data_IF_829010251938
#
_entry.id   IF_829010251938
#
_cell.length_a   1.000
_cell.length_b   1.000
_cell.length_c   1.000
_cell.angle_alpha   90.00
_cell.angle_beta   90.00
_cell.angle_gamma   90.00
#
_symmetry.space_group_name_H-M   'P 1'
#
loop_
_entity.id
_entity.type
_entity.pdbx_description
1 polymer ?
#
# COMPACT_ATOMS: atom_id res chain seq x y z
N UNK A 1 -43.57 0.64 -1.03
CA UNK A 1 -42.25 1.62 -0.62
C UNK A 1 -41.10 1.68 -1.70
N UNK A 2 -40.46 3.07 -2.13
CA UNK A 2 -39.83 2.73 -3.13
C UNK A 2 -38.55 2.44 -2.92
N UNK A 3 -37.85 1.79 -3.62
CA UNK A 3 -36.18 1.39 -3.55
C UNK A 3 -35.59 2.13 -2.64
N UNK A 4 -35.57 3.19 -2.99
CA UNK A 4 -34.89 4.64 -1.77
C UNK A 4 -35.37 4.15 -0.18
N UNK A 5 -36.50 3.93 -0.33
CA UNK A 5 -37.00 3.55 0.88
C UNK A 5 -36.71 2.42 1.57
N UNK A 6 -36.63 1.41 0.93
CA UNK A 6 -36.12 0.27 1.09
C UNK A 6 -34.35 0.37 1.81
N UNK A 7 -33.77 0.58 1.05
CA UNK A 7 -32.20 0.75 0.84
C UNK A 7 -31.83 1.86 2.16
N UNK A 8 -32.67 2.79 2.24
CA UNK A 8 -32.71 3.42 4.00
C UNK A 8 -33.39 3.09 4.62
N UNK A 9 -34.09 2.47 5.14
CA UNK A 9 -34.49 1.36 5.88
C UNK A 9 -33.54 0.59 6.31
N UNK A 10 -32.83 -0.20 5.54
CA UNK A 10 -32.00 -1.27 6.00
C UNK A 10 -30.55 -0.50 6.01
N UNK A 11 -29.96 0.59 5.90
CA UNK A 11 -28.56 0.74 5.96
C UNK A 11 -27.92 0.87 7.44
N UNK A 12 -26.75 0.49 7.43
CA UNK A 12 -26.10 0.41 8.70
C UNK A 12 -25.62 1.85 9.21
N UNK A 13 -25.11 1.68 10.18
CA UNK A 13 -23.96 3.00 10.57
C UNK A 13 -22.92 2.40 11.13
N UNK A 14 -22.12 2.85 9.99
CA UNK A 14 -20.60 2.59 9.76
C UNK A 14 -19.66 3.90 9.91
N UNK A 15 -18.48 4.16 9.83
CA UNK A 15 -17.13 4.66 9.95
C UNK A 15 -15.82 4.77 9.06
N UNK A 16 -15.90 5.58 7.91
CA UNK A 16 -14.86 5.80 7.40
C UNK A 16 -13.82 6.23 8.06
N UNK A 17 -12.77 5.58 8.07
CA UNK A 17 -11.16 5.80 8.21
C UNK A 17 -10.27 6.34 7.41
N UNK A 18 -9.96 7.43 7.68
CA UNK A 18 -9.17 8.35 6.65
C UNK A 18 -8.03 8.55 7.11
N UNK A 19 -7.26 8.51 6.01
CA UNK A 19 -5.68 8.18 6.53
C UNK A 19 -4.89 10.04 6.12
N UNK A 20 -4.00 9.58 6.89
CA UNK A 20 -3.27 10.99 6.31
C UNK A 20 -2.44 11.02 4.85
N UNK A 21 -2.14 12.01 4.40
CA UNK A 21 -1.87 12.53 2.89
C UNK A 21 -0.25 11.97 3.19
N UNK A 22 0.74 11.84 4.18
CA UNK A 22 1.83 11.76 4.37
C UNK A 22 1.89 10.62 4.94
N UNK A 23 3.11 9.66 4.91
CA UNK A 23 3.20 9.08 6.32
C UNK A 23 4.21 10.01 7.11
N UNK A 24 4.33 9.47 8.54
CA UNK A 24 5.07 10.24 9.77
C UNK A 24 5.84 9.44 10.43
N UNK A 25 7.17 9.72 11.19
CA UNK A 25 8.19 8.79 11.81
C UNK A 25 7.61 8.24 12.99
N UNK A 26 7.90 7.26 12.93
CA UNK A 26 7.83 6.62 13.74
C UNK A 26 7.41 6.39 14.97
N UNK A 27 7.86 7.46 15.92
CA UNK A 27 7.95 8.35 17.17
C UNK A 27 6.39 9.00 17.54
N UNK A 28 6.19 9.26 15.74
CA UNK A 28 4.78 10.53 15.86
C UNK A 28 3.76 9.91 17.10
N UNK A 29 2.84 10.83 17.73
CA UNK A 29 2.26 10.49 19.02
C UNK A 29 0.36 9.97 18.72
N UNK A 30 0.35 9.76 17.37
CA UNK A 30 -0.68 8.77 16.75
C UNK A 30 -1.15 7.44 17.52
N UNK A 31 -2.40 7.39 17.76
CA UNK A 31 -2.54 6.16 18.71
C UNK A 31 -3.33 5.00 17.75
N UNK A 32 -4.15 5.58 16.76
CA UNK A 32 -4.68 4.68 15.66
C UNK A 32 -3.68 5.32 14.47
N UNK A 33 -3.43 4.48 13.53
CA UNK A 33 -2.39 4.23 12.18
C UNK A 33 -2.27 3.63 11.35
N UNK A 34 -2.45 2.97 10.28
CA UNK A 34 -1.82 1.74 9.46
C UNK A 34 -0.44 2.08 9.69
N UNK A 35 -0.11 0.95 9.08
CA UNK A 35 1.11 0.38 8.92
C UNK A 35 2.51 1.17 9.87
N UNK A 36 3.94 0.96 9.79
CA UNK A 36 4.74 1.18 10.87
C UNK A 36 4.76 0.56 11.82
N UNK A 37 4.86 0.60 13.25
CA UNK A 37 5.65 -0.20 14.46
C UNK A 37 3.96 -0.72 15.35
N UNK A 38 3.44 -1.22 15.79
CA UNK A 38 2.77 -1.63 16.91
C UNK A 38 2.91 -1.29 18.26
N UNK A 39 1.86 -0.21 19.52
CA UNK A 39 2.49 -0.33 20.35
C UNK A 39 1.59 -1.32 21.16
N UNK A 40 2.51 -2.40 21.29
CA UNK A 40 1.86 -3.83 21.77
C UNK A 40 2.17 -4.39 22.83
N UNK A 41 1.56 -4.64 23.75
CA UNK A 41 1.94 -5.08 25.16
C UNK A 41 3.14 -6.30 25.32
N UNK A 42 4.01 -5.75 26.13
CA UNK A 42 5.10 -6.89 26.46
C UNK A 42 5.22 -8.42 26.53
N UNK A 43 3.67 -8.52 27.07
CA UNK A 43 3.31 -10.06 27.32
C UNK A 43 2.58 -10.75 26.02
N UNK A 44 2.42 -10.07 25.20
CA UNK A 44 1.61 -10.54 23.83
C UNK A 44 2.64 -11.03 22.94
N UNK A 45 2.69 -11.97 22.31
CA UNK A 45 3.82 -12.38 21.34
C UNK A 45 3.13 -11.71 20.07
N UNK A 46 4.75 -11.74 18.81
CA UNK A 46 3.83 -11.70 17.70
C UNK A 46 3.38 -12.58 16.99
N UNK A 47 2.22 -11.88 15.87
CA UNK A 47 1.27 -13.20 15.65
C UNK A 47 2.38 -14.00 14.56
N UNK A 48 2.02 -15.30 14.52
CA UNK A 48 2.90 -16.32 13.48
C UNK A 48 1.58 -16.91 12.73
N UNK A 49 2.17 -17.53 11.50
CA UNK A 49 0.85 -18.43 10.80
C UNK A 49 1.62 -18.96 10.08
N UNK A 50 1.45 -20.08 9.53
CA UNK A 50 2.29 -21.18 8.58
C UNK A 50 1.47 -20.36 7.68
N UNK A 51 2.22 -20.05 6.23
CA UNK A 51 1.31 -19.92 4.82
C UNK A 51 2.09 -20.62 3.82
N UNK A 52 1.61 -20.84 2.50
CA UNK A 52 2.65 -21.44 1.62
C UNK A 52 3.29 -20.06 0.91
N UNK A 53 4.25 -20.50 1.13
CA UNK A 53 5.45 -19.85 0.20
C UNK A 53 5.91 -20.44 -0.76
N UNK A 54 5.74 -20.15 -2.23
CA UNK A 54 6.57 -20.35 -3.60
C UNK A 54 6.50 -22.00 -3.00
N UNK A 55 5.39 -22.55 -2.95
CA UNK A 55 4.81 -23.78 -2.94
C UNK A 55 5.26 -24.76 -1.96
N UNK A 56 5.68 -24.16 -1.12
CA UNK A 56 6.34 -24.79 0.46
C UNK A 56 5.57 -24.06 1.63
N UNK A 57 5.32 -24.97 2.62
CA UNK A 57 4.88 -24.51 4.17
C UNK A 57 5.95 -23.71 4.79
N UNK A 58 5.70 -22.97 5.32
CA UNK A 58 6.83 -21.91 6.01
C UNK A 58 5.90 -21.37 7.15
N UNK A 59 6.53 -21.24 8.78
CA UNK A 59 5.66 -20.44 9.52
C UNK A 59 6.00 -19.40 9.71
N UNK A 60 5.52 -18.26 9.34
CA UNK A 60 6.19 -16.26 8.88
C UNK A 60 5.25 -15.37 10.26
N UNK A 61 6.01 -14.55 10.43
CA UNK A 61 5.37 -13.43 11.68
C UNK A 61 5.00 -13.16 10.09
N UNK A 62 3.43 -12.87 11.05
CA UNK A 62 2.77 -12.06 10.17
C UNK A 62 2.90 -10.38 10.19
N UNK A 63 2.45 -10.00 8.56
CA UNK A 63 2.60 -8.44 8.72
C UNK A 63 1.84 -7.66 9.63
N UNK A 64 2.10 -6.11 10.06
CA UNK A 64 1.58 -5.36 11.06
C UNK A 64 0.59 -4.58 10.02
N UNK A 65 -0.60 -4.37 10.32
CA UNK A 65 -1.38 -3.68 9.10
C UNK A 65 -1.67 -2.64 9.81
N UNK A 66 -1.95 -2.27 10.96
CA UNK A 66 -3.33 -1.52 11.55
C UNK A 66 -3.04 -1.36 12.99
N UNK A 67 -3.56 -0.14 13.82
CA UNK A 67 -3.38 0.07 15.08
C UNK A 67 -4.77 0.74 15.54
N UNK A 68 -5.68 0.60 15.80
CA UNK A 68 -6.88 1.18 16.05
C UNK A 68 -7.42 1.32 17.52
N UNK A 69 -7.07 2.86 18.36
CA UNK A 69 -7.69 3.27 19.66
C UNK A 69 -9.29 3.25 19.26
N UNK A 70 -9.99 2.37 19.85
CA UNK A 70 -11.18 2.44 20.04
C UNK A 70 -11.88 3.48 20.89
N UNK A 71 -11.16 4.58 21.34
CA UNK A 71 -11.64 5.80 22.52
C UNK A 71 -11.06 6.82 21.40
N UNK A 72 -11.39 6.69 20.00
CA UNK A 72 -11.01 7.43 18.80
C UNK A 72 -11.74 7.18 17.73
N UNK A 73 -12.70 5.84 18.08
CA UNK A 73 -13.74 5.64 16.96
C UNK A 73 -15.05 6.03 17.40
N UNK A 74 -15.39 6.94 16.62
CA UNK A 74 -16.95 7.11 16.65
C UNK A 74 -18.32 6.05 16.84
N UNK A 75 -19.01 6.12 17.84
CA UNK A 75 -20.07 5.04 17.86
C UNK A 75 -20.81 4.68 19.18
N UNK A 76 -20.55 6.34 20.38
CA UNK A 76 -21.06 5.68 21.84
C UNK A 76 -21.88 5.48 21.82
N UNK A 77 -22.97 4.26 21.98
CA UNK A 77 -24.34 3.88 22.73
C UNK A 77 -25.22 2.99 21.12
N UNK A 78 -24.19 3.26 19.86
CA UNK A 78 -24.74 2.39 18.92
C UNK A 78 -23.71 1.08 18.54
N UNK A 79 -22.39 1.68 18.45
CA UNK A 79 -21.31 0.29 17.54
C UNK A 79 -21.45 -0.60 19.09
N UNK A 80 -20.96 -2.05 18.67
CA UNK A 80 -21.00 -2.63 19.48
C UNK A 80 -19.65 -3.13 19.69
N UNK A 81 -18.62 -2.48 19.22
CA UNK A 81 -17.30 -2.47 19.64
C UNK A 81 -17.06 -1.88 21.33
N UNK A 82 -16.39 -2.41 21.82
CA UNK A 82 -15.63 -2.22 23.41
C UNK A 82 -15.52 -0.34 23.09
N UNK A 83 -15.75 0.47 24.10
CA UNK A 83 -15.36 1.96 23.43
C UNK A 83 -14.05 2.35 24.21
N UNK A 84 -13.07 1.53 24.57
CA UNK A 84 -11.98 1.71 25.04
C UNK A 84 -11.21 0.29 24.67
N UNK A 85 -9.84 0.69 24.72
CA UNK A 85 -9.15 -0.53 24.45
C UNK A 85 -8.29 -0.14 22.89
N UNK A 86 -7.14 -1.11 22.53
CA UNK A 86 -6.66 -0.87 21.20
C UNK A 86 -6.87 -2.40 20.59
N UNK A 87 -7.20 -2.18 19.68
CA UNK A 87 -7.29 -3.57 18.18
C UNK A 87 -5.75 -3.28 17.51
N UNK A 88 -5.38 -4.53 17.51
CA UNK A 88 -4.36 -4.34 16.49
C UNK A 88 -4.12 -5.90 15.12
N UNK A 89 -4.09 -5.07 14.16
CA UNK A 89 -4.39 -6.58 12.80
C UNK A 89 -3.56 -6.37 12.25
N UNK A 90 -2.98 -7.71 12.21
CA UNK A 90 -1.76 -8.69 11.20
C UNK A 90 -2.36 -9.76 10.39
N UNK A 91 -1.83 -9.59 9.10
CA UNK A 91 -2.35 -10.66 8.36
C UNK A 91 -1.07 -11.09 7.37
N UNK A 92 -1.36 -12.06 6.72
CA UNK A 92 -0.27 -12.28 5.89
C UNK A 92 0.20 -11.50 4.98
N UNK A 93 1.34 -10.93 4.37
CA UNK A 93 1.33 -10.11 3.32
C UNK A 93 1.68 -10.79 1.85
N UNK A 94 1.57 -12.02 1.99
CA UNK A 94 1.59 -13.42 0.60
C UNK A 94 0.13 -13.22 0.27
N UNK A 95 -0.37 -12.69 -0.85
CA UNK A 95 -1.45 -12.95 -0.79
C UNK A 95 -2.23 -13.74 -2.39
N UNK A 96 -1.03 -14.25 -3.38
CA UNK A 96 -1.32 -14.63 -4.39
C UNK A 96 -1.72 -16.11 -4.20
N UNK A 97 -2.93 -16.09 -4.80
CA UNK A 97 -3.44 -17.05 -4.69
C UNK A 97 -4.47 -17.26 -3.55
N UNK A 98 -4.55 -16.11 -2.61
CA UNK A 98 -5.16 -16.37 -1.23
C UNK A 98 -6.12 -15.56 -0.81
N UNK A 99 -7.66 -15.99 -1.15
CA UNK A 99 -8.86 -15.88 -0.49
C UNK A 99 -9.21 -15.15 0.81
N UNK A 100 -8.24 -15.76 1.53
CA UNK A 100 -8.57 -16.27 3.00
C UNK A 100 -7.07 -15.85 3.61
N UNK A 101 -6.47 -14.67 3.37
CA UNK A 101 -5.13 -15.24 3.91
C UNK A 101 -4.94 -14.93 5.48
N UNK A 102 -4.28 -15.20 6.12
CA UNK A 102 -3.81 -15.82 7.51
C UNK A 102 -3.61 -14.15 8.22
N UNK A 103 -4.55 -14.26 9.09
CA UNK A 103 -4.86 -13.20 9.72
C UNK A 103 -5.14 -13.23 11.67
N UNK A 104 -4.30 -12.15 12.39
CA UNK A 104 -4.76 -11.91 13.36
C UNK A 104 -5.14 -10.91 14.49
N UNK A 105 -5.91 -10.71 14.92
CA UNK A 105 -6.47 -9.36 15.74
C UNK A 105 -6.75 -9.86 17.08
N UNK A 106 -5.61 -8.61 17.73
CA UNK A 106 -5.52 -8.49 18.87
C UNK A 106 -6.25 -7.66 19.68
N UNK A 107 -6.73 -7.82 20.90
CA UNK A 107 -7.45 -6.45 21.61
C UNK A 107 -6.30 -6.27 22.86
N UNK A 108 -6.36 -5.04 23.47
CA UNK A 108 -5.92 -5.06 24.55
C UNK A 108 -6.79 -3.59 25.32
N UNK A 109 -6.72 -4.03 26.73
CA UNK A 109 -8.14 -2.77 27.23
C UNK A 109 -7.17 -1.49 27.20
N UNK A 110 -5.87 -1.43 27.19
CA UNK A 110 -4.97 -0.24 27.18
C UNK A 110 -5.36 0.67 25.88
N UNK A 111 -5.24 2.27 26.01
CA UNK A 111 -5.06 2.64 25.04
C UNK A 111 -3.83 2.45 23.82
N UNK A 112 -3.69 3.09 22.46
CA UNK A 112 -2.73 2.77 21.90
C UNK A 112 -1.11 2.93 21.80
N UNK A 113 -1.27 4.34 23.47
CA UNK A 113 0.44 4.80 23.81
C UNK A 113 0.37 4.14 25.02
N UNK A 114 -0.22 3.79 25.58
CA UNK A 114 0.35 2.16 26.58
C UNK A 114 1.42 2.54 26.53
N UNK A 115 2.21 1.50 25.73
CA UNK A 115 3.30 1.01 25.02
C UNK A 115 4.79 1.59 24.16
N UNK A 116 5.64 1.58 24.23
CA UNK A 116 6.67 1.63 22.99
C UNK A 116 6.33 0.63 22.29
N UNK A 117 6.77 1.30 20.98
CA UNK A 117 7.10 0.49 19.66
C UNK A 117 7.66 -0.66 19.61
N UNK A 118 7.03 -1.76 19.32
CA UNK A 118 7.88 -3.11 19.13
C UNK A 118 8.55 -3.27 17.53
N UNK A 119 9.53 -3.25 18.38
CA UNK A 119 10.67 -3.97 16.64
C UNK A 119 10.01 -5.27 16.02
N UNK A 120 9.93 -5.16 14.83
CA UNK A 120 9.40 -6.36 14.39
C UNK A 120 10.63 -7.55 14.80
N UNK A 121 10.36 -8.78 14.13
CA UNK A 121 10.78 -9.98 14.36
C UNK A 121 11.69 -10.09 13.37
N UNK A 122 13.03 -10.97 13.81
CA UNK A 122 13.94 -11.41 12.59
C UNK A 122 13.10 -12.14 11.36
N UNK A 123 12.28 -12.84 11.69
CA UNK A 123 11.57 -14.11 10.46
C UNK A 123 10.52 -13.17 10.22
N UNK A 124 10.67 -11.48 10.51
CA UNK A 124 9.27 -11.07 9.72
C UNK A 124 9.36 -11.23 8.34
N UNK A 125 8.08 -11.78 7.66
CA UNK A 125 8.40 -12.00 6.29
C UNK A 125 8.03 -10.31 5.19
N UNK A 126 9.04 -10.43 3.97
CA UNK A 126 8.94 -8.95 3.30
C UNK A 126 7.11 -8.76 3.52
N UNK A 127 7.05 -7.63 2.50
CA UNK A 127 6.04 -7.13 2.10
C UNK A 127 5.69 -7.44 0.37
N UNK A 128 4.48 -8.40 0.34
CA UNK A 128 4.15 -9.45 -0.51
C UNK A 128 5.26 -10.32 -0.92
N UNK A 129 5.96 -11.03 0.16
CA UNK A 129 6.82 -12.32 -0.28
C UNK A 129 8.03 -11.87 -0.50
N UNK A 130 8.74 -13.13 -0.80
CA UNK A 130 10.07 -13.39 -1.43
C UNK A 130 10.37 -13.28 -2.80
N UNK A 131 8.94 -14.06 -3.46
CA UNK A 131 9.22 -13.86 -4.75
C UNK A 131 7.66 -13.60 -5.70
N UNK A 132 6.77 -13.13 -4.42
CA UNK A 132 5.39 -12.43 -5.20
C UNK A 132 5.88 -10.88 -6.27
N UNK A 133 4.72 -11.14 -6.93
CA UNK A 133 4.47 -10.06 -7.56
C UNK A 133 4.11 -8.79 -7.25
N UNK A 134 4.65 -8.05 -7.20
CA UNK A 134 4.60 -6.52 -6.04
C UNK A 134 5.31 -6.22 -5.09
N UNK A 135 6.25 -6.64 -4.43
CA UNK A 135 7.26 -5.75 -3.86
C UNK A 135 8.01 -5.04 -4.86
N UNK A 136 8.74 -4.17 -4.22
CA UNK A 136 9.05 -2.64 -4.64
C UNK A 136 10.73 -3.53 -5.06
N UNK A 137 10.74 -3.82 -5.76
CA UNK A 137 12.06 -5.01 -6.50
C UNK A 137 13.17 -4.94 -6.08
N UNK A 138 13.30 -3.63 -5.70
CA UNK A 138 14.97 -2.79 -5.67
C UNK A 138 15.32 -2.59 -4.54
N UNK A 139 13.92 -2.76 -3.17
CA UNK A 139 14.43 -3.47 -1.72
C UNK A 139 14.43 -4.55 -1.48
N UNK A 140 15.89 -4.53 -0.46
CA UNK A 140 16.70 -5.82 -0.03
C UNK A 140 15.80 -6.10 1.48
N UNK A 141 15.92 -7.13 1.58
CA UNK A 141 14.89 -7.55 2.72
C UNK A 141 15.52 -7.45 4.05
N UNK A 142 17.08 -7.44 3.64
CA UNK A 142 17.75 -7.48 5.05
C UNK A 142 18.66 -6.18 5.10
N UNK A 143 17.97 -5.21 4.05
CA UNK A 143 19.27 -3.90 4.48
C UNK A 143 17.97 -3.02 4.81
N UNK A 144 16.86 -2.83 4.36
CA UNK A 144 15.76 -1.92 3.89
C UNK A 144 14.64 -1.92 4.42
N UNK A 145 14.67 -1.34 6.10
CA UNK A 145 13.07 -1.68 7.00
C UNK A 145 12.25 -1.39 6.32
N UNK A 146 11.97 -1.07 4.83
CA UNK A 146 10.43 -0.61 4.41
C UNK A 146 10.61 -1.57 3.84
N UNK A 147 11.29 -2.86 3.21
CA UNK A 147 10.97 -4.17 2.72
C UNK A 147 9.97 -4.65 3.14
N UNK A 148 9.83 -4.64 4.98
CA UNK A 148 9.02 -5.75 5.69
C UNK A 148 8.39 -5.12 6.42
N UNK A 149 8.31 -3.50 6.70
CA UNK A 149 7.44 -2.52 7.57
C UNK A 149 7.05 -1.51 6.71
N UNK A 150 6.04 -1.68 6.68
CA UNK A 150 5.08 -0.31 5.68
C UNK A 150 5.32 1.21 6.69
N UNK A 151 4.79 2.08 5.84
CA UNK A 151 5.16 3.79 6.68
C UNK A 151 4.03 3.60 7.34
N UNK A 152 4.52 4.67 8.41
CA UNK A 152 3.16 4.95 9.45
C UNK A 152 2.36 5.98 8.77
N UNK A 153 1.15 5.96 9.06
CA UNK A 153 0.08 6.71 8.65
C UNK A 153 -0.92 6.75 10.11
N UNK A 154 -1.23 7.86 10.36
CA UNK A 154 -1.96 8.19 11.48
C UNK A 154 -3.30 8.06 10.27
N UNK A 155 -4.80 7.44 11.59
CA UNK A 155 -6.21 7.69 10.77
C UNK A 155 -6.77 8.64 10.91
N UNK A 156 -8.02 9.15 11.20
CA UNK A 156 -8.75 9.89 11.61
C UNK A 156 -10.57 8.82 11.45
N UNK A 157 -11.32 9.23 12.27
CA UNK A 157 -12.96 8.47 11.65
C UNK A 157 -14.06 10.00 11.60
N UNK A 158 -14.76 8.85 10.63
CA UNK A 158 -16.04 9.65 10.57
C UNK A 158 -17.12 9.05 10.28
N UNK A 159 -17.98 9.01 11.03
CA UNK A 159 -19.16 8.42 10.91
C UNK A 159 -20.22 8.48 9.19
N UNK A 160 -20.88 7.35 9.22
CA UNK A 160 -21.61 7.48 7.72
C UNK A 160 -22.20 6.34 8.22
N UNK A 161 -23.77 6.40 6.55
CA UNK A 161 -24.41 4.99 6.84
C UNK A 161 -23.81 4.64 5.76
N UNK A 162 -24.06 2.99 5.90
CA UNK A 162 -23.77 2.64 4.50
C UNK A 162 -24.86 1.59 4.41
N UNK A 163 -25.00 1.38 3.18
CA UNK A 163 -25.90 0.93 2.36
C UNK A 163 -25.49 -0.45 1.14
N UNK A 164 -26.61 -1.60 1.42
CA UNK A 164 -26.20 -2.76 0.77
C UNK A 164 -27.30 -3.11 -0.49
N UNK A 165 -26.11 -2.63 -1.76
CA UNK A 165 -26.27 -2.88 -3.18
C UNK A 165 -25.68 -3.53 -3.71
N UNK A 166 -26.19 -4.33 -4.92
CA UNK A 166 -24.83 -5.21 -6.20
C UNK A 166 -24.56 -4.52 -7.12
N UNK A 167 -25.92 -4.40 -7.64
CA UNK A 167 -25.70 -3.50 -9.64
C UNK A 167 -26.73 -2.37 -9.30
N UNK A 168 -26.94 -1.23 -8.54
CA UNK A 168 -28.07 -0.51 -8.06
C UNK A 168 -28.18 1.10 -8.34
N UNK A 169 -27.98 1.80 -9.47
CA UNK A 169 -28.01 3.11 -9.38
C UNK A 169 -28.59 3.86 -8.43
N UNK A 170 -29.74 4.03 -7.54
CA UNK A 170 -29.98 4.33 -6.72
C UNK A 170 -29.51 4.14 -5.22
N UNK A 171 -28.62 3.02 -5.11
CA UNK A 171 -28.01 2.72 -4.19
C UNK A 171 -26.94 3.36 -4.28
N UNK A 172 -26.08 3.35 -5.46
CA UNK A 172 -24.88 3.89 -5.80
C UNK A 172 -25.40 5.79 -5.33
N UNK A 173 -26.40 6.13 -5.79
CA UNK A 173 -26.37 7.77 -5.62
C UNK A 173 -26.89 8.07 -4.22
N UNK A 174 -27.20 6.97 -3.13
CA UNK A 174 -27.26 6.80 -1.67
C UNK A 174 -25.63 7.45 -1.03
N UNK A 175 -25.28 5.81 -1.91
CA UNK A 175 -24.12 6.12 -1.37
C UNK A 175 -22.74 7.34 -1.54
N UNK A 176 -22.84 7.88 -2.75
CA UNK A 176 -22.08 8.80 -2.73
C UNK A 176 -22.02 10.18 -2.29
N UNK A 177 -23.75 10.53 -1.97
CA UNK A 177 -24.52 11.34 -1.33
C UNK A 177 -23.93 11.23 0.13
N UNK A 178 -24.09 9.88 0.95
CA UNK A 178 -23.33 9.91 2.27
C UNK A 178 -22.38 9.64 2.32
N UNK A 179 -21.13 9.69 1.63
CA UNK A 179 -19.75 9.90 1.60
C UNK A 179 -19.01 11.45 1.00
N UNK A 180 -19.95 12.54 0.37
CA UNK A 180 -20.11 13.68 0.35
C UNK A 180 -20.53 13.96 1.28
N UNK A 181 -21.11 13.84 2.22
CA UNK A 181 -21.62 14.33 3.40
C UNK A 181 -20.41 14.08 4.31
N UNK A 182 -20.04 13.08 4.70
CA UNK A 182 -18.78 12.84 5.45
C UNK A 182 -17.62 13.21 4.88
N UNK A 183 -16.93 13.02 4.07
CA UNK A 183 -15.81 13.36 3.35
C UNK A 183 -15.55 15.35 2.70
N UNK A 184 -16.86 15.76 2.44
CA UNK A 184 -16.95 16.84 1.57
C UNK A 184 -16.60 16.50 0.03
N UNK A 185 -17.29 17.44 -0.79
CA UNK A 185 -17.07 17.85 -1.98
C UNK A 185 -15.32 16.66 -2.68
N UNK A 186 -15.42 15.76 -2.61
CA UNK A 186 -13.95 15.09 -3.47
C UNK A 186 -13.39 16.08 -4.60
N UNK A 187 -12.14 15.32 -4.92
CA UNK A 187 -11.10 16.41 -5.70
C UNK A 187 -11.89 15.49 -7.40
N UNK A 188 -11.54 16.41 -8.04
CA UNK A 188 -11.46 16.02 -9.74
C UNK A 188 -10.98 14.81 -9.76
N UNK A 189 -10.93 13.80 -10.63
CA UNK A 189 -9.96 12.50 -11.17
C UNK A 189 -8.30 13.42 -11.60
N UNK A 190 -7.79 14.14 -11.15
CA UNK A 190 -6.59 14.36 -11.66
C UNK A 190 -5.23 14.35 -10.83
N UNK A 191 -5.38 12.92 -11.17
CA UNK A 191 -4.12 12.05 -10.35
C UNK A 191 -3.24 11.70 -11.62
N UNK A 192 -1.94 12.20 -11.62
CA UNK A 192 -0.75 12.31 -12.13
C UNK A 192 0.25 10.88 -11.29
N UNK A 193 -0.41 9.58 -12.16
CA UNK A 193 0.16 8.34 -11.40
C UNK A 193 1.43 8.27 -12.41
N UNK A 194 2.94 8.55 -11.64
CA UNK A 194 3.85 9.08 -11.68
C UNK A 194 4.55 7.31 -12.63
N UNK A 195 4.21 6.46 -11.79
CA UNK A 195 4.16 5.02 -12.74
C UNK A 195 3.85 4.71 -13.46
N UNK A 196 3.26 5.39 -14.39
CA UNK A 196 2.22 5.46 -15.71
C UNK A 196 2.93 6.30 -16.59
N UNK A 197 3.91 7.33 -16.01
CA UNK A 197 4.64 8.29 -17.25
C UNK A 197 5.35 7.61 -18.03
N UNK A 198 5.59 7.79 -19.48
CA UNK A 198 6.04 7.48 -20.40
C UNK A 198 7.60 7.74 -20.20
N UNK A 199 8.53 7.08 -20.91
CA UNK A 199 10.07 7.72 -20.47
C UNK A 199 9.62 8.80 -21.17
N UNK A 200 8.73 9.53 -22.40
CA UNK A 200 9.61 11.25 -22.94
C UNK A 200 9.00 12.30 -22.08
N UNK A 201 8.14 11.41 -21.27
CA UNK A 201 7.85 12.55 -20.25
C UNK A 201 8.94 12.74 -18.67
N UNK A 202 9.60 11.68 -18.09
CA UNK A 202 10.52 11.92 -17.38
C UNK A 202 11.81 12.47 -18.73
N UNK A 203 11.94 11.94 -19.53
CA UNK A 203 12.73 12.90 -20.34
C UNK A 203 13.04 14.72 -20.17
N UNK A 204 11.78 15.02 -20.32
CA UNK A 204 11.25 16.77 -19.98
C UNK A 204 11.43 16.86 -18.60
N UNK A 205 11.43 16.00 -17.61
CA UNK A 205 11.41 16.44 -16.29
C UNK A 205 12.67 16.11 -15.42
N UNK A 206 12.96 17.55 -15.59
CA UNK A 206 14.39 17.93 -14.98
C UNK A 206 14.29 17.89 -13.29
N UNK A 207 13.44 17.80 -12.64
CA UNK A 207 13.35 17.63 -11.09
C UNK A 207 13.94 16.43 -10.89
N UNK A 208 13.84 15.22 -11.05
CA UNK A 208 14.63 14.04 -10.75
C UNK A 208 15.99 13.91 -11.43
N UNK A 209 17.09 13.01 -10.87
CA UNK A 209 16.95 12.91 -9.67
C UNK A 209 16.81 13.79 -8.15
N UNK A 210 16.03 14.20 -7.12
CA UNK A 210 16.71 15.22 -6.45
C UNK A 210 17.77 15.06 -5.14
N UNK A 211 17.90 13.65 -4.65
CA UNK A 211 18.61 13.46 -3.85
C UNK A 211 19.56 11.89 -4.22
N UNK A 212 20.69 11.23 -3.25
CA UNK A 212 21.06 9.99 -3.33
C UNK A 212 20.07 8.73 -3.41
N UNK A 213 19.20 8.52 -2.40
CA UNK A 213 18.44 8.07 -2.17
C UNK A 213 17.40 7.41 -3.51
N UNK A 214 16.87 8.35 -4.45
CA UNK A 214 16.24 8.20 -5.19
C UNK A 214 17.22 7.47 -6.38
N UNK A 215 18.55 8.18 -6.27
CA UNK A 215 19.55 7.45 -7.31
C UNK A 215 20.08 6.35 -7.44
N UNK A 216 20.02 5.83 -5.81
CA UNK A 216 20.19 4.60 -5.34
C UNK A 216 18.72 3.49 -5.87
N UNK A 217 17.66 3.82 -5.22
CA UNK A 217 16.90 3.05 -5.83
C UNK A 217 16.58 2.91 -7.07
N UNK A 218 16.89 3.83 -8.25
CA UNK A 218 16.30 3.52 -9.22
C UNK A 218 17.49 2.77 -9.93
N UNK A 219 18.78 2.91 -9.07
CA UNK A 219 20.19 1.89 -9.67
C UNK A 219 19.56 0.31 -8.95
N UNK A 220 18.85 -0.17 -8.06
CA UNK A 220 18.82 -1.12 -7.58
C UNK A 220 17.57 -1.57 -8.37
N UNK A 221 16.70 -1.00 -8.73
CA UNK A 221 15.94 -1.38 -9.86
C UNK A 221 16.36 -2.25 -11.20
N UNK A 222 17.51 -1.13 -11.63
CA UNK A 222 17.79 -1.38 -12.93
C UNK A 222 18.50 -3.01 -12.97
N UNK A 223 19.09 -3.15 -11.72
CA UNK A 223 20.50 -4.09 -11.29
C UNK A 223 19.48 -5.02 -11.65
N UNK A 224 18.01 -5.37 -10.40
CA UNK A 224 17.57 -6.43 -10.41
C UNK A 224 16.91 -7.12 -11.49
N UNK A 225 15.90 -5.89 -12.62
CA UNK A 225 15.81 -6.19 -13.87
C UNK A 225 16.88 -7.31 -14.89
N UNK A 226 18.22 -6.33 -14.71
CA UNK A 226 19.46 -6.89 -15.30
C UNK A 226 19.68 -8.04 -14.95
N UNK A 227 19.65 -8.87 -13.32
CA UNK A 227 19.79 -9.79 -12.75
C UNK A 227 18.85 -11.05 -13.27
N UNK A 228 17.74 -10.84 -13.46
CA UNK A 228 16.44 -11.31 -14.05
C UNK A 228 16.44 -12.00 -14.99
N UNK A 229 16.84 -10.67 -16.09
CA UNK A 229 17.10 -10.99 -17.56
C UNK A 229 17.65 -11.80 -17.53
N UNK A 230 19.19 -11.69 -17.42
CA UNK A 230 20.82 -12.58 -17.33
C UNK A 230 20.28 -14.11 -17.02
N UNK A 231 19.49 -14.39 -15.72
CA UNK A 231 18.60 -15.81 -15.37
C UNK A 231 17.96 -16.63 -15.87
N UNK A 232 16.83 -15.69 -16.18
CA UNK A 232 15.93 -16.67 -16.72
C UNK A 232 15.58 -16.30 -18.20
N UNK A 233 16.29 -15.66 -19.04
CA UNK A 233 15.80 -15.36 -20.46
C UNK A 233 14.59 -15.29 -20.96
N UNK A 234 14.32 -14.93 -22.35
CA UNK A 234 13.00 -14.58 -22.84
C UNK A 234 12.37 -16.46 -23.30
N UNK A 235 10.65 -15.98 -22.30
CA UNK A 235 10.26 -17.26 -22.35
C UNK A 235 10.88 -18.24 -22.59
N UNK A 236 11.66 -18.91 -21.87
CA UNK A 236 12.38 -20.27 -21.57
C UNK A 236 13.54 -20.29 -22.46
N UNK A 237 13.75 -19.45 -23.35
CA UNK A 237 15.01 -18.91 -24.49
C UNK A 237 15.96 -18.29 -23.93
N UNK A 238 17.14 -19.22 -24.25
CA UNK A 238 18.39 -18.45 -23.95
C UNK A 238 18.62 -16.77 -24.56
N UNK A 239 19.17 -15.84 -23.61
CA UNK A 239 19.47 -14.98 -24.48
C UNK A 239 20.41 -15.13 -25.66
N UNK A 240 20.48 -14.15 -26.58
CA UNK A 240 21.75 -14.10 -27.33
C UNK A 240 22.77 -13.64 -27.04
N UNK A 241 23.94 -13.68 -27.75
CA UNK A 241 24.85 -13.12 -27.56
C UNK A 241 24.98 -11.40 -27.23
N UNK A 242 24.35 -11.16 -28.29
CA UNK A 242 24.26 -9.29 -27.94
C UNK A 242 23.55 -8.72 -27.20
N UNK A 243 22.07 -9.57 -26.34
CA UNK A 243 21.76 -9.36 -25.31
C UNK A 243 22.76 -9.35 -23.65
N UNK A 244 23.45 -10.71 -24.57
CA UNK A 244 24.03 -11.26 -23.07
C UNK A 244 25.23 -9.88 -23.11
N UNK A 245 25.88 -9.46 -24.01
CA UNK A 245 27.09 -8.52 -23.91
C UNK A 245 26.53 -7.25 -23.24
N UNK A 246 25.33 -6.80 -24.43
CA UNK A 246 24.83 -5.57 -23.82
C UNK A 246 23.98 -5.59 -22.25
N UNK A 247 23.25 -6.90 -21.67
CA UNK A 247 22.60 -6.97 -20.47
C UNK A 247 24.11 -6.91 -19.42
N UNK A 248 25.27 -7.69 -19.76
CA UNK A 248 26.50 -7.22 -18.86
C UNK A 248 27.20 -5.82 -18.87
N UNK A 249 27.02 -4.98 -19.76
CA UNK A 249 27.29 -3.48 -19.80
C UNK A 249 26.71 -3.24 -19.09
N UNK A 250 24.97 -3.19 -19.19
CA UNK A 250 24.24 -2.32 -18.62
C UNK A 250 24.46 -2.90 -16.66
N UNK A 251 24.61 -4.10 -16.66
CA UNK A 251 25.07 -4.44 -14.70
C UNK A 251 25.98 -3.63 -14.68
N UNK A 252 27.32 -3.48 -15.05
CA UNK A 252 28.97 -2.86 -14.90
C UNK A 252 28.39 -1.09 -14.61
N UNK A 253 27.56 -0.46 -15.39
CA UNK A 253 26.82 0.95 -15.21
C UNK A 253 26.32 1.00 -13.98
N UNK A 254 25.30 -0.33 -13.80
CA UNK A 254 24.28 0.35 -12.53
C UNK A 254 25.29 -0.15 -11.13
N UNK A 255 26.59 -1.31 -11.36
CA UNK A 255 27.27 -0.93 -10.36
C UNK A 255 28.30 0.11 -9.80
N UNK A 256 28.67 0.59 -10.94
CA UNK A 256 29.53 1.73 -10.98
C UNK A 256 28.67 2.78 -10.14
N UNK A 257 27.03 3.27 -10.53
CA UNK A 257 26.43 4.13 -9.74
C UNK A 257 26.26 3.82 -8.30
N UNK A 258 25.47 2.51 -7.76
CA UNK A 258 26.02 2.18 -6.43
C UNK A 258 26.92 2.40 -5.71
N UNK A 259 28.22 1.92 -6.18
CA UNK A 259 29.50 2.55 -5.49
C UNK A 259 29.42 4.12 -5.44
N UNK A 260 29.20 4.58 -6.10
CA UNK A 260 28.95 6.50 -5.88
C UNK A 260 28.03 6.40 -4.50
N UNK A 261 27.06 6.08 -4.53
CA UNK A 261 25.93 6.34 -3.91
C UNK A 261 26.52 5.58 -2.32
N UNK A 262 26.96 4.70 -2.54
CA UNK A 262 27.53 4.12 -0.98
C UNK A 262 28.40 5.06 -0.21
N UNK A 263 29.34 6.11 -0.91
CA UNK A 263 30.61 7.15 -0.25
C UNK A 263 29.36 8.45 -0.05
N UNK A 264 28.25 8.65 -0.17
CA UNK A 264 27.34 10.06 -0.34
C UNK A 264 26.43 9.56 0.87
N UNK A 265 25.57 10.58 1.20
CA UNK A 265 24.54 10.64 2.55
C UNK A 265 23.11 10.08 1.34
N UNK A 266 21.83 9.52 1.66
CA UNK A 266 21.60 9.26 1.11
C UNK A 266 20.62 10.39 0.61
N UNK A 267 19.97 11.25 1.67
CA UNK A 267 19.36 12.90 1.60
C UNK A 267 20.26 13.95 1.45
N UNK A 268 21.45 13.71 0.75
CA UNK A 268 22.00 15.20 0.55
C UNK A 268 21.51 15.20 -1.13
N UNK A 269 21.36 16.69 -1.67
CA UNK A 269 20.81 16.76 -2.70
C UNK A 269 21.83 16.41 -4.22
N UNK A 270 21.49 16.28 -5.67
CA UNK A 270 22.31 15.91 -6.11
C UNK A 270 22.77 16.99 -6.88
N UNK A 271 24.08 17.82 -7.23
CA UNK A 271 24.61 18.36 -7.75
C UNK A 271 23.80 18.66 -9.71
N UNK A 272 23.75 19.62 -10.25
CA UNK A 272 23.19 19.31 -11.94
C UNK A 272 24.04 18.76 -12.76
N UNK A 273 25.31 18.43 -12.75
CA UNK A 273 26.13 18.24 -13.19
C UNK A 273 25.75 16.37 -13.43
N UNK A 274 25.73 16.19 -12.27
CA UNK A 274 25.56 14.58 -11.82
C UNK A 274 24.16 13.94 -12.12
N UNK A 275 22.90 14.84 -11.73
CA UNK A 275 21.45 14.88 -12.52
C UNK A 275 21.78 14.64 -13.91
N UNK A 276 22.06 15.48 -14.37
CA UNK A 276 22.26 15.19 -16.02
C UNK A 276 23.17 13.99 -16.63
N UNK A 277 24.14 13.56 -15.79
CA UNK A 277 24.61 12.39 -15.74
C UNK A 277 24.36 11.29 -16.07
N UNK A 278 23.31 11.57 -14.18
CA UNK A 278 22.35 10.60 -14.52
C UNK A 278 21.20 10.34 -15.06
N UNK A 279 20.61 10.78 -15.57
CA UNK A 279 19.74 11.15 -16.39
C UNK A 279 20.12 10.29 -17.93
N UNK A 280 21.42 10.64 -18.30
CA UNK A 280 21.81 10.20 -19.19
C UNK A 280 22.28 9.05 -19.02
N UNK A 281 22.63 8.27 -18.42
CA UNK A 281 22.85 7.07 -17.92
C UNK A 281 21.13 6.36 -18.03
N UNK A 282 20.36 6.75 -17.43
CA UNK A 282 19.17 5.86 -17.45
C UNK A 282 18.37 5.78 -18.69
N UNK A 283 18.54 7.35 -19.08
CA UNK A 283 18.18 7.24 -21.26
C UNK A 283 18.91 5.50 -21.80
N UNK A 284 19.97 5.74 -21.72
CA UNK A 284 20.75 4.80 -22.31
C UNK A 284 20.99 3.10 -21.80
N UNK A 285 20.55 3.12 -20.55
CA UNK A 285 19.00 1.79 -19.99
C UNK A 285 18.09 1.77 -20.76
N UNK A 286 17.45 2.44 -20.97
CA UNK A 286 16.11 2.34 -21.48
C UNK A 286 16.25 2.23 -23.29
N UNK A 287 16.83 2.81 -23.80
CA UNK A 287 17.47 2.79 -25.24
C UNK A 287 17.73 1.69 -25.14
N UNK A 288 18.87 0.57 -24.22
CA UNK A 288 18.75 -0.55 -24.65
C UNK A 288 18.17 -1.84 -24.02
N UNK A 289 16.80 -1.16 -23.44
CA UNK A 289 16.17 -2.37 -23.42
C UNK A 289 15.15 -2.36 -24.42
N UNK A 290 14.84 -1.31 -24.94
CA UNK A 290 14.15 -0.97 -26.38
C UNK A 290 14.78 -1.75 -27.79
N UNK A 291 15.96 -1.63 -27.59
CA UNK A 291 16.71 -2.63 -28.47
C UNK A 291 16.47 -3.96 -28.74
N UNK A 292 16.91 -4.04 -26.93
CA UNK A 292 16.26 -6.06 -26.82
C UNK A 292 15.36 -6.43 -26.40
N UNK A 293 14.24 -5.44 -27.09
CA UNK A 293 12.74 -6.19 -27.08
C UNK A 293 12.17 -7.47 -27.60
N UNK A 294 11.76 -8.40 -27.09
CA UNK A 294 11.55 -9.42 -27.66
C UNK A 294 13.17 -10.60 -27.15
N UNK A 295 13.73 -9.82 -26.75
CA UNK A 295 15.38 -10.88 -26.48
C UNK A 295 15.26 -10.89 -24.39
N UNK A 296 14.39 -10.24 -23.98
CA UNK A 296 14.54 -10.31 -22.44
C UNK A 296 13.44 -9.85 -22.21
N UNK A 297 12.66 -10.19 -21.01
CA UNK A 297 11.52 -9.96 -20.35
C UNK A 297 11.13 -9.02 -19.68
N UNK A 298 12.29 -8.01 -19.39
CA UNK A 298 11.85 -6.27 -19.11
C UNK A 298 11.75 -5.68 -20.09
N UNK A 299 10.60 -4.77 -20.40
CA UNK A 299 10.17 -3.94 -20.87
C UNK A 299 10.60 -2.43 -20.94
N UNK A 300 10.95 -1.94 -21.37
CA UNK A 300 11.04 -0.35 -21.36
C UNK A 300 10.38 0.49 -20.32
N UNK A 301 9.36 0.02 -20.54
CA UNK A 301 7.45 0.52 -19.64
C UNK A 301 7.86 0.33 -18.14
N UNK A 302 8.03 -1.07 -17.93
CA UNK A 302 8.25 -1.26 -16.49
C UNK A 302 9.79 -0.65 -15.87
N UNK A 303 10.77 0.13 -16.44
CA UNK A 303 11.99 0.51 -16.24
C UNK A 303 11.24 2.06 -16.30
N UNK A 304 10.72 2.65 -16.82
CA UNK A 304 9.78 3.85 -16.58
C UNK A 304 8.86 4.22 -14.84
N UNK A 305 7.82 3.27 -15.04
CA UNK A 305 7.12 2.40 -14.29
C UNK A 305 8.03 2.68 -12.47
N UNK A 306 9.12 1.73 -12.39
CA UNK A 306 9.76 2.03 -11.31
C UNK A 306 10.31 3.41 -11.03
N UNK A 307 11.09 4.29 -11.94
CA UNK A 307 10.67 5.18 -11.48
C UNK A 307 10.00 6.09 -10.64
N UNK A 308 9.02 5.97 -11.45
CA UNK A 308 7.91 6.76 -10.78
C UNK A 308 7.97 6.09 -9.52
N UNK A 309 7.72 4.65 -9.19
CA UNK A 309 7.54 4.37 -7.70
C UNK A 309 8.60 4.33 -6.92
N UNK A 310 10.02 4.99 -7.35
CA UNK A 310 11.34 5.05 -6.84
C UNK A 310 11.19 6.59 -6.68
N UNK A 311 10.56 7.40 -6.94
CA UNK A 311 10.19 8.53 -6.50
C UNK A 311 8.78 8.73 -5.23
N UNK A 312 8.40 7.84 -5.58
CA UNK A 312 6.54 8.29 -4.33
C UNK A 312 7.68 7.46 -3.02
N UNK A 313 8.15 6.32 -3.28
CA UNK A 313 8.83 5.93 -2.27
C UNK A 313 10.32 7.03 -1.55
N UNK A 314 11.04 7.79 -2.31
CA UNK A 314 12.12 8.23 -1.87
C UNK A 314 10.94 9.55 -0.91
N UNK A 315 10.40 9.79 -1.40
CA UNK A 315 9.07 11.20 -0.44
C UNK A 315 8.94 10.44 0.59
N UNK A 316 8.12 9.42 0.55
CA UNK A 316 7.97 8.60 2.09
C UNK A 316 8.89 8.50 2.92
N UNK A 317 9.75 8.25 2.48
CA UNK A 317 10.85 8.03 3.46
C UNK A 317 11.79 9.15 3.98
N UNK A 318 11.62 10.23 3.23
CA UNK A 318 11.93 12.23 3.66
C UNK A 318 10.75 12.60 4.75
N UNK A 319 9.76 11.94 4.59
CA UNK A 319 8.53 12.38 5.38
C UNK A 319 8.65 11.39 6.92
N UNK A 320 9.66 10.41 6.58
CA UNK A 320 9.43 9.59 7.76
C UNK A 320 10.80 10.07 8.48
N UNK A 321 11.60 10.81 8.19
CA UNK A 321 13.00 11.18 8.90
C UNK A 321 12.69 12.63 9.43
N UNK A 322 11.75 13.97 8.56
CA UNK A 322 11.19 14.85 9.59
C UNK A 322 10.11 15.63 8.81
N UNK A 323 9.41 16.36 9.53
CA UNK A 323 8.26 16.84 9.40
C UNK A 323 8.24 17.84 8.35
N UNK A 324 9.45 18.06 8.11
CA UNK A 324 9.90 19.40 6.92
C UNK A 324 10.77 19.16 6.05
N UNK A 325 11.09 18.06 6.18
CA UNK A 325 12.12 16.92 5.12
C UNK A 325 11.18 16.82 3.80
N UNK A 326 10.21 16.79 3.64
CA UNK A 326 9.32 16.84 2.48
C UNK A 326 9.35 18.30 1.43
N UNK A 327 9.78 19.14 2.25
CA UNK A 327 9.53 20.55 1.54
C UNK A 327 11.10 20.50 0.56
N UNK A 328 12.22 19.98 0.72
CA UNK A 328 13.15 20.06 0.10
C UNK A 328 12.93 18.62 -1.49
N UNK A 329 12.12 17.88 -1.24
CA UNK A 329 11.78 17.40 -2.73
C UNK A 329 11.10 18.35 -3.38
N UNK A 330 10.87 17.82 -5.03
CA UNK A 330 10.00 18.82 -5.69
C UNK A 330 8.37 18.84 -5.48
N UNK A 331 8.12 20.03 -5.69
CA UNK A 331 6.79 20.44 -4.94
C UNK A 331 5.54 19.56 -5.84
N UNK A 332 5.82 19.54 -6.78
CA UNK A 332 5.06 18.85 -7.70
C UNK A 332 4.85 17.03 -7.70
N UNK A 333 5.99 16.31 -7.08
CA UNK A 333 5.78 15.31 -6.74
C UNK A 333 4.88 14.93 -5.46
N UNK A 334 5.52 16.33 -4.61
CA UNK A 334 4.95 15.76 -2.93
C UNK A 334 3.41 16.27 -2.86
N UNK A 335 2.83 16.97 -3.87
CA UNK A 335 1.69 17.52 -4.19
C UNK A 335 0.76 16.69 -4.74
N UNK A 336 1.98 16.07 -5.83
CA UNK A 336 1.13 14.89 -6.77
C UNK A 336 0.73 13.10 -5.68
N UNK A 337 2.09 13.02 -5.04
CA UNK A 337 1.43 11.67 -3.67
C UNK A 337 0.31 12.13 -3.00
N UNK A 338 0.21 13.22 -2.46
CA UNK A 338 -0.48 13.74 -1.62
C UNK A 338 -2.33 13.89 -2.02
N UNK A 339 -2.12 14.40 -3.27
CA UNK A 339 -3.49 14.40 -3.91
C UNK A 339 -3.89 13.22 -4.18
N UNK A 340 -2.95 11.80 -4.64
CA UNK A 340 -3.44 10.18 -4.68
C UNK A 340 -4.45 10.24 -3.25
N UNK A 341 -3.85 10.54 -2.81
CA UNK A 341 -4.70 9.73 -0.97
C UNK A 341 -6.06 10.40 -0.98
N UNK A 342 -6.06 11.76 -1.37
CA UNK A 342 -7.42 12.59 -1.35
C UNK A 342 -8.80 11.48 -2.04
N UNK A 343 -9.52 11.61 -1.00
CA UNK A 343 -11.29 11.50 -1.90
C UNK A 343 -11.85 12.33 -3.33
N UNK A 344 -11.38 11.72 -4.37
CA UNK A 344 -12.40 12.28 -5.44
C UNK A 344 -13.76 11.77 -5.49
N UNK A 345 -14.18 12.60 -5.93
CA UNK A 345 -15.81 12.08 -6.00
C UNK A 345 -16.41 10.94 -7.01
N UNK A 346 -16.58 9.86 -6.86
CA UNK A 346 -16.92 8.95 -7.31
C UNK A 346 -18.07 9.43 -8.70
N UNK A 347 -18.07 9.43 -10.17
CA UNK A 347 -19.37 9.13 -11.10
C UNK A 347 -20.17 8.62 -10.73
N UNK A 348 -21.56 8.68 -11.34
CA UNK A 348 -22.50 7.89 -11.22
C UNK A 348 -22.43 6.85 -12.29
N UNK A 349 -21.38 6.90 -12.73
CA UNK A 349 -21.30 5.52 -13.38
C UNK A 349 -20.60 4.30 -12.44
N UNK A 350 -19.27 4.86 -11.86
CA UNK A 350 -18.98 4.48 -10.84
C UNK A 350 -19.27 3.65 -9.32
N UNK A 351 -20.74 4.67 -9.35
CA UNK A 351 -21.81 4.59 -8.50
C UNK A 351 -22.22 2.85 -9.37
N UNK A 352 -22.34 2.70 -10.17
CA UNK A 352 -22.94 1.28 -10.61
C UNK A 352 -22.86 0.34 -9.75
N UNK A 353 -21.62 0.04 -9.12
CA UNK A 353 -21.29 -1.00 -8.25
C UNK A 353 -20.96 -0.39 -7.06
N UNK A 354 -21.10 -1.59 -5.94
CA UNK A 354 -20.52 -1.29 -4.53
C UNK A 354 -19.24 -1.06 -4.89
N UNK A 355 -18.51 -1.05 -5.65
CA UNK A 355 -16.58 -1.14 -5.76
C UNK A 355 -16.92 0.35 -6.68
N UNK A 356 -15.63 1.18 -5.45
CA UNK A 356 -15.24 2.40 -5.98
C UNK A 356 -13.88 2.50 -6.36
N UNK A 357 -13.40 3.30 -7.86
CA UNK A 357 -12.28 3.34 -8.13
C UNK A 357 -11.52 3.94 -7.15
N UNK A 358 -11.74 5.01 -6.28
CA UNK A 358 -11.25 5.56 -4.87
C UNK A 358 -11.07 5.19 -3.82
N UNK A 359 -10.23 4.38 -2.99
CA UNK A 359 -9.63 4.16 -1.91
C UNK A 359 -10.64 4.46 -0.94
N UNK A 360 -11.96 3.65 -0.21
CA UNK A 360 -12.35 3.49 0.88
C UNK A 360 -12.15 2.72 1.90
N UNK A 361 -11.58 3.46 2.73
CA UNK A 361 -11.53 2.51 4.39
C UNK A 361 -12.48 2.72 5.19
N UNK A 362 -12.49 0.90 6.10
CA UNK A 362 -14.07 1.49 6.82
C UNK A 362 -14.25 0.72 7.67
N UNK A 363 -14.72 0.73 8.89
CA UNK A 363 -15.06 0.00 9.88
C UNK A 363 -16.70 -0.33 10.30
N UNK A 364 -17.29 -1.50 10.74
CA UNK A 364 -18.38 -1.51 10.42
C UNK A 364 -19.20 -1.07 8.86
N UNK A 365 -20.70 -1.54 9.25
CA UNK A 365 -21.71 -1.39 8.22
C UNK A 365 -21.17 -3.00 7.36
N UNK A 366 -21.37 -2.74 6.33
CA UNK A 366 -21.84 -3.57 5.05
C UNK A 366 -20.41 -4.13 4.32
N UNK A 367 -19.43 -2.78 4.26
CA UNK A 367 -18.10 -2.91 3.68
C UNK A 367 -18.49 -3.11 1.89
N UNK A 368 -16.95 -2.49 1.30
CA UNK A 368 -16.92 -3.22 -0.44
C UNK A 368 -16.28 -3.68 -0.75
N UNK A 369 -16.52 -5.16 -1.84
CA UNK A 369 -15.70 -5.92 -2.51
C UNK A 369 -15.83 -5.49 -3.89
N UNK A 370 -14.83 -5.95 -4.91
CA UNK A 370 -15.21 -6.47 -6.13
C UNK A 370 -15.93 -7.71 -6.76
N UNK A 371 -15.75 -8.86 -5.41
CA UNK A 371 -16.44 -9.94 -5.69
C UNK A 371 -17.37 -10.13 -4.51
N UNK A 372 -17.59 -11.35 -3.81
CA UNK A 372 -18.63 -12.22 -3.39
C UNK A 372 -18.67 -11.82 -1.43
N UNK A 373 -16.93 -11.42 -1.21
CA UNK A 373 -16.92 -11.45 0.54
C UNK A 373 -17.88 -10.49 1.62
N UNK A 374 -18.19 -9.30 0.79
CA UNK A 374 -19.38 -8.53 1.67
C UNK A 374 -20.80 -9.61 2.10
N UNK A 375 -21.05 -10.37 0.44
CA UNK A 375 -22.40 -11.49 0.31
C UNK A 375 -22.02 -12.66 1.45
N UNK A 376 -20.92 -13.34 1.54
CA UNK A 376 -20.46 -14.31 2.37
C UNK A 376 -20.65 -13.36 3.58
N UNK A 377 -20.14 -12.76 3.60
CA UNK A 377 -19.83 -11.79 5.43
C UNK A 377 -21.03 -11.26 5.73
N UNK A 378 -22.48 -11.43 5.06
CA UNK A 378 -23.82 -10.00 5.47
C UNK A 378 -24.01 -10.12 7.04
N UNK A 379 -24.01 -11.15 7.63
CA UNK A 379 -24.44 -11.48 9.07
C UNK A 379 -23.21 -11.02 10.10
N UNK A 380 -22.17 -11.02 9.63
CA UNK A 380 -21.06 -10.29 10.57
C UNK A 380 -20.84 -9.32 11.00
N UNK A 381 -19.62 -8.52 11.48
CA UNK A 381 -19.70 -7.54 11.51
C UNK A 381 -17.81 -7.27 10.76
N UNK A 382 -17.89 -6.46 10.39
CA UNK A 382 -16.62 -5.66 9.54
C UNK A 382 -15.77 -4.88 10.80
N UNK A 383 -14.73 -5.62 10.93
CA UNK A 383 -13.98 -5.03 11.94
C UNK A 383 -12.76 -4.05 11.17
N UNK A 384 -12.71 -4.25 9.79
CA UNK A 384 -11.27 -3.34 9.23
C UNK A 384 -12.06 -3.76 7.88
N UNK A 385 -11.92 -2.66 7.03
CA UNK A 385 -11.66 -2.81 5.41
C UNK A 385 -10.73 -1.89 5.15
N UNK A 386 -9.64 -2.00 4.17
CA UNK A 386 -8.27 -1.45 3.78
C UNK A 386 -8.96 -1.85 2.45
N UNK A 387 -9.25 -1.09 1.28
CA UNK A 387 -8.81 -1.06 0.16
C UNK A 387 -7.30 -0.40 -0.79
N UNK A 388 -6.73 -1.57 -1.90
CA UNK A 388 -5.91 -1.14 -2.12
C UNK A 388 -5.47 0.25 -3.19
N UNK A 389 -4.24 0.75 -2.85
CA UNK A 389 -4.00 2.13 -3.34
C UNK A 389 -2.56 2.06 -4.15
N UNK A 390 -2.38 2.20 -5.16
CA UNK A 390 -1.00 2.47 -5.54
C UNK A 390 -0.08 3.43 -5.05
N UNK A 391 -0.92 4.35 -4.45
CA UNK A 391 0.44 5.11 -3.41
C UNK A 391 0.62 4.52 -2.10
N UNK A 392 -0.09 3.60 -1.67
CA UNK A 392 -0.32 3.14 -0.24
C UNK A 392 -0.18 1.55 -0.33
N UNK A 393 0.66 0.83 0.93
CA UNK A 393 0.28 -0.80 0.92
C UNK A 393 1.07 -1.41 -0.48
N UNK A 394 2.02 -0.82 -1.01
CA UNK A 394 2.21 -1.22 -2.34
C UNK A 394 2.22 -2.87 -2.56
N UNK A 395 2.31 -3.79 -1.08
CA UNK A 395 2.11 -4.93 -1.12
C UNK A 395 0.38 -5.67 -1.57
N UNK A 396 -0.63 -4.60 -1.47
CA UNK A 396 -1.62 -4.33 -1.62
C UNK A 396 -2.23 -3.63 -2.82
N UNK A 397 -1.17 -3.11 -3.75
CA UNK A 397 -1.26 -2.26 -4.54
C UNK A 397 -2.23 -2.42 -5.97
N UNK A 398 -2.54 -3.66 -5.85
CA UNK A 398 -3.30 -4.14 -7.41
C UNK A 398 -4.90 -3.16 -7.18
N UNK A 399 -5.14 -2.58 -8.17
CA UNK A 399 -5.91 -1.34 -8.68
C UNK A 399 -7.29 -2.58 -8.09
N UNK A 400 -8.40 -2.09 -7.36
CA UNK A 400 -9.10 -2.21 -6.73
C UNK A 400 -9.25 -3.80 -6.09
N UNK A 401 -8.06 -4.07 -5.23
CA UNK A 401 -7.84 -5.13 -3.93
C UNK A 401 -8.58 -4.26 -2.67
N UNK A 402 -8.61 -5.04 -2.21
CA UNK A 402 -9.67 -5.01 -1.06
C UNK A 402 -9.55 -6.04 0.41
N UNK A 403 -8.80 -5.81 1.16
CA UNK A 403 -8.42 -6.51 2.52
C UNK A 403 -9.70 -6.43 3.55
N UNK A 404 -10.39 -7.34 3.92
CA UNK A 404 -11.21 -7.04 5.36
C UNK A 404 -10.98 -8.11 5.90
N UNK A 405 -11.39 -7.59 7.62
CA UNK A 405 -11.19 -8.51 8.59
C UNK A 405 -13.14 -8.81 9.24
N UNK A 406 -13.16 -9.83 9.04
CA UNK A 406 -14.61 -10.02 9.53
C UNK A 406 -14.81 -10.73 11.36
N UNK A 407 -15.48 -10.26 11.89
CA UNK A 407 -15.97 -11.14 13.33
C UNK A 407 -17.93 -11.41 13.59
N UNK A 408 -17.67 -12.64 13.65
CA UNK A 408 -18.92 -13.11 14.15
C UNK A 408 -19.65 -12.07 15.68
N UNK A 409 -20.79 -12.20 15.06
CA UNK A 409 -21.37 -11.20 16.47
C UNK A 409 -21.08 -11.24 18.20
N UNK A 410 -21.30 -13.05 18.30
CA UNK A 410 -21.29 -13.99 19.41
C UNK A 410 -19.79 -13.09 19.83
N UNK A 411 -18.78 -13.77 18.93
CA UNK A 411 -17.57 -13.57 19.43
C UNK A 411 -16.98 -12.27 19.69
N UNK A 412 -17.90 -11.04 18.75
CA UNK A 412 -17.85 -9.80 19.33
C UNK A 412 -18.08 -9.53 20.87
N UNK A 413 -19.53 -9.78 20.92
CA UNK A 413 -19.91 -9.90 22.48
C UNK A 413 -18.65 -10.30 23.14
N UNK A 414 -18.47 -11.64 22.99
CA UNK A 414 -17.44 -12.01 24.35
C UNK A 414 -15.71 -11.48 24.16
N UNK A 415 -15.12 -10.20 23.10
CA UNK A 415 -14.38 -9.95 23.12
C UNK A 415 -13.69 -11.00 22.63
N UNK A 416 -13.75 -12.11 22.14
CA UNK A 416 -12.70 -13.13 21.47
C UNK A 416 -12.39 -12.88 20.08
N UNK A 417 -11.45 -12.16 20.22
CA UNK A 417 -10.94 -11.56 18.74
C UNK A 417 -9.74 -12.67 17.89
N UNK A 418 -9.77 -13.87 18.53
CA UNK A 418 -9.37 -14.95 17.49
C UNK A 418 -10.15 -15.24 16.82
N UNK A 419 -11.63 -15.34 17.59
CA UNK A 419 -11.88 -15.89 15.53
C UNK A 419 -12.60 -14.84 14.41
N UNK A 420 -11.23 -13.96 14.52
CA UNK A 420 -11.41 -13.17 13.23
C UNK A 420 -11.05 -13.59 12.29
N UNK A 421 -11.56 -13.46 10.66
CA UNK A 421 -11.15 -14.05 9.83
C UNK A 421 -10.95 -12.54 8.50
N UNK A 422 -9.80 -13.12 8.06
CA UNK A 422 -9.54 -11.82 6.81
C UNK A 422 -9.83 -12.47 5.17
N UNK A 423 -10.58 -11.56 4.69
CA UNK A 423 -10.94 -12.12 3.09
C UNK A 423 -9.77 -10.74 2.41
N UNK A 424 -9.02 -11.29 0.69
CA UNK A 424 -8.54 -10.37 0.40
C UNK A 424 -9.16 -10.92 -1.23
N UNK A 425 -9.16 -9.51 -1.99
CA UNK A 425 -10.53 -9.50 -3.19
C UNK A 425 -9.68 -8.62 -4.20
N UNK A 426 -9.47 -9.11 -5.41
CA UNK A 426 -9.26 -8.47 -6.14
C UNK A 426 -9.56 -8.44 -8.01
N UNK A 427 -9.71 -7.58 -8.32
CA UNK A 427 -10.33 -7.84 -10.17
C UNK A 427 -9.88 -8.34 -10.77
#
# INVERSE_FOLDING_TARGET
>A
MSERDELEETALPAVLVSRSDLPVPLVHPARSFFGGLPKLPPHVDWPTAVVMACETLETVALTFVAQIDLAEVPGAGWSPLPTRGTLYFFCSSVFVGERHPPCRVLYSPADGNAYPDRAPPPDLMPLAGNEGDRQVKWLDPNLDFHSKVEFKYPVSFRPFRDFYFREDAVGGELMIKELCKALGPGEPPESDLLQFRSVAEYEKDEDWPFNWLLVACVVRSVLSHVQRDLTLGYSGRPLTDEAAVESKRLRAGAVGWLERCRALTPMDDVDADTKAAFRSWWFDIVQAYKKMNGQVRTYAGEIAGDLGNAINHTIRCMATHDVDAPDDAPLSYVANLARQNHWTTPTAEDGQRRHFRTAIHQMLGYGSGPQDATEEHLEEMLLLQIQGDLAFLNWHSDIGGVLHFWIDRDALAQRDFSRVVATYECD
#
